data_IF_953445796894
#
_entry.id   IF_953445796894
#
_cell.length_a   1.000
_cell.length_b   1.000
_cell.length_c   1.000
_cell.angle_alpha   90.00
_cell.angle_beta   90.00
_cell.angle_gamma   90.00
#
_symmetry.space_group_name_H-M   'P 1'
#
loop_
_entity.id
_entity.type
_entity.pdbx_description
1 polymer ?
#
# COMPACT_ATOMS: atom_id res chain seq x y z
N UNK A 1 -16.98 34.11 -49.02
CA UNK A 1 -18.30 32.72 -49.08
C UNK A 1 -16.92 31.76 -49.89
N UNK A 2 -17.02 30.49 -48.72
CA UNK A 2 -17.36 29.20 -49.15
C UNK A 2 -16.62 28.80 -48.32
N UNK A 3 -17.59 27.47 -47.73
CA UNK A 3 -17.46 26.41 -46.56
C UNK A 3 -16.55 25.19 -47.20
N UNK A 4 -15.12 24.91 -46.54
CA UNK A 4 -15.34 23.73 -46.66
C UNK A 4 -14.92 23.14 -45.09
N UNK A 5 -15.71 22.30 -44.61
CA UNK A 5 -15.62 21.64 -43.03
C UNK A 5 -15.08 20.06 -42.87
N UNK A 6 -13.77 19.61 -43.18
CA UNK A 6 -13.34 18.37 -43.07
C UNK A 6 -13.21 17.96 -42.15
N UNK A 7 -14.65 17.00 -41.50
CA UNK A 7 -15.01 16.41 -41.18
C UNK A 7 -14.63 14.58 -41.07
N UNK A 8 -14.11 14.04 -40.08
CA UNK A 8 -13.31 12.83 -40.15
C UNK A 8 -12.03 12.40 -40.18
N UNK A 9 -11.63 11.97 -39.01
CA UNK A 9 -10.78 11.24 -39.02
C UNK A 9 -11.07 10.43 -36.67
N UNK A 10 -12.24 10.14 -36.86
CA UNK A 10 -12.56 9.06 -35.93
C UNK A 10 -11.21 8.24 -35.31
N UNK A 11 -10.34 8.35 -34.80
CA UNK A 11 -9.12 8.04 -34.39
C UNK A 11 -10.21 6.96 -33.28
N UNK A 12 -10.77 6.04 -33.07
CA UNK A 12 -11.64 5.22 -32.24
C UNK A 12 -9.86 4.06 -31.98
N UNK A 13 -8.97 4.66 -31.01
CA UNK A 13 -8.14 3.70 -30.34
C UNK A 13 -9.02 2.73 -29.79
N UNK A 14 -9.21 1.90 -30.24
CA UNK A 14 -9.93 0.59 -30.08
C UNK A 14 -9.42 -0.32 -28.81
N UNK A 15 -9.96 -0.10 -28.11
CA UNK A 15 -10.01 -0.90 -26.87
C UNK A 15 -9.03 -2.24 -27.09
N UNK A 16 -7.57 -2.13 -27.02
CA UNK A 16 -6.85 -3.09 -26.43
C UNK A 16 -6.99 -3.75 -25.55
N UNK A 17 -8.09 -4.33 -25.24
CA UNK A 17 -8.11 -5.08 -23.81
C UNK A 17 -7.59 -6.27 -23.79
N UNK A 18 -5.93 -6.53 -23.71
CA UNK A 18 -5.24 -7.75 -23.83
C UNK A 18 -5.96 -8.05 -22.58
N UNK A 19 -6.34 -9.25 -22.33
CA UNK A 19 -6.64 -9.91 -21.32
C UNK A 19 -5.35 -10.72 -20.77
N UNK A 20 -4.62 -9.69 -20.14
CA UNK A 20 -3.01 -10.35 -19.81
C UNK A 20 -3.26 -10.77 -18.07
N UNK A 21 -3.23 -12.30 -17.97
CA UNK A 21 -3.23 -12.81 -17.17
C UNK A 21 -1.64 -12.48 -16.69
N UNK A 22 -0.86 -11.80 -15.76
CA UNK A 22 0.27 -11.59 -15.61
C UNK A 22 0.50 -11.39 -13.85
N UNK A 23 1.80 -11.35 -13.98
CA UNK A 23 2.35 -11.01 -12.24
C UNK A 23 2.42 -9.76 -12.19
N UNK A 24 1.98 -8.57 -11.63
CA UNK A 24 2.30 -7.51 -11.65
C UNK A 24 2.97 -7.13 -10.06
N UNK A 25 3.95 -6.00 -10.05
CA UNK A 25 4.33 -5.66 -9.06
C UNK A 25 3.45 -4.56 -8.95
N UNK A 26 3.10 -4.53 -7.40
CA UNK A 26 2.08 -3.57 -6.76
C UNK A 26 2.97 -2.75 -5.57
N UNK A 27 3.03 -1.55 -5.46
CA UNK A 27 3.72 -0.70 -4.65
C UNK A 27 2.21 0.30 -3.46
N UNK A 28 2.16 -0.04 -2.36
CA UNK A 28 1.48 0.16 -1.54
C UNK A 28 2.08 1.19 -0.52
N UNK A 29 1.29 1.94 -0.26
CA UNK A 29 1.67 2.83 1.33
C UNK A 29 0.60 2.64 2.70
N UNK A 30 0.81 1.94 3.48
CA UNK A 30 -0.16 1.53 4.76
C UNK A 30 0.03 2.10 6.19
N UNK A 31 -0.91 2.68 6.63
CA UNK A 31 -0.73 3.19 7.88
C UNK A 31 -1.15 2.30 9.51
N UNK A 32 -0.44 1.42 9.39
CA UNK A 32 -0.55 0.42 10.64
C UNK A 32 -0.50 0.82 11.85
N UNK A 33 -2.22 1.04 12.56
CA UNK A 33 -1.77 1.21 14.09
C UNK A 33 -1.65 0.10 14.71
N UNK A 34 -0.67 0.34 15.31
CA UNK A 34 0.16 0.21 16.82
C UNK A 34 -0.53 -0.01 17.76
N UNK A 35 -1.52 0.90 18.02
CA UNK A 35 -2.18 0.94 19.87
C UNK A 35 -1.70 2.67 20.14
N UNK A 36 -2.41 2.93 21.10
CA UNK A 36 -2.69 3.72 22.23
C UNK A 36 -2.16 3.70 23.65
N UNK A 37 -1.15 4.50 23.98
CA UNK A 37 -0.23 4.31 25.04
C UNK A 37 -0.43 5.58 26.05
N UNK A 38 -0.19 5.29 26.87
CA UNK A 38 -0.09 6.46 27.97
C UNK A 38 1.31 7.65 28.05
N UNK A 39 2.02 7.02 27.50
CA UNK A 39 2.94 8.23 27.32
C UNK A 39 3.62 8.38 25.49
N UNK A 40 4.12 9.17 25.32
CA UNK A 40 4.85 9.19 24.01
C UNK A 40 6.17 8.72 24.20
N UNK A 41 7.15 8.12 24.83
CA UNK A 41 7.87 7.06 24.74
C UNK A 41 7.73 5.81 24.66
N UNK A 42 6.46 5.85 25.48
CA UNK A 42 5.82 4.32 25.23
C UNK A 42 5.23 4.22 23.59
N UNK A 43 4.38 5.02 23.10
CA UNK A 43 3.93 5.25 21.75
C UNK A 43 5.07 4.71 21.01
N UNK A 44 6.11 5.72 20.70
CA UNK A 44 7.43 5.58 20.18
C UNK A 44 8.35 4.16 20.24
N UNK A 45 8.19 3.35 21.35
CA UNK A 45 9.22 2.49 21.31
C UNK A 45 8.44 1.09 21.18
N UNK A 46 7.21 1.20 20.73
CA UNK A 46 6.21 0.35 20.45
C UNK A 46 5.81 0.32 18.33
N UNK A 47 6.03 1.55 18.41
CA UNK A 47 6.22 1.57 16.98
C UNK A 47 7.12 1.01 16.24
N UNK A 48 8.91 1.81 17.00
CA UNK A 48 9.58 1.32 16.24
C UNK A 48 10.18 -0.32 16.78
N UNK A 49 9.72 -0.90 17.72
CA UNK A 49 9.71 -2.47 17.94
C UNK A 49 8.31 -3.24 16.83
N UNK A 50 7.57 -2.68 16.15
CA UNK A 50 6.43 -2.90 15.72
C UNK A 50 7.82 -2.95 13.72
N UNK A 51 7.63 -1.97 14.15
CA UNK A 51 8.56 -1.80 12.71
C UNK A 51 9.69 -3.21 12.44
N UNK A 52 10.76 -2.95 13.18
CA UNK A 52 11.54 -4.29 13.68
C UNK A 52 11.07 -5.66 13.37
N UNK A 53 9.40 -5.51 13.74
CA UNK A 53 9.31 -7.18 13.99
C UNK A 53 8.62 -7.53 12.38
N UNK A 54 8.24 -6.44 11.51
CA UNK A 54 7.98 -6.38 10.12
C UNK A 54 9.29 -7.25 9.28
N UNK A 55 10.39 -6.68 9.48
CA UNK A 55 11.56 -6.71 8.91
C UNK A 55 12.28 -8.34 9.28
N UNK A 56 11.78 -8.59 10.19
CA UNK A 56 11.81 -10.21 11.03
C UNK A 56 10.68 -11.50 9.99
N UNK A 57 9.52 -10.66 10.20
CA UNK A 57 8.46 -11.39 9.43
C UNK A 57 8.52 -12.41 8.25
N UNK A 58 8.00 -13.66 8.15
CA UNK A 58 7.94 -14.60 6.99
C UNK A 58 6.78 -13.58 5.81
N UNK A 59 6.93 -13.59 4.58
CA UNK A 59 6.33 -13.37 3.87
C UNK A 59 4.98 -13.95 3.64
N UNK A 60 4.48 -15.12 4.88
CA UNK A 60 3.26 -14.96 4.66
C UNK A 60 2.40 -14.45 5.92
N UNK A 61 3.57 -14.59 6.82
CA UNK A 61 2.92 -13.34 8.46
C UNK A 61 2.67 -12.07 7.62
N UNK A 62 3.99 -11.34 6.42
CA UNK A 62 3.59 -10.15 5.90
C UNK A 62 2.66 -9.69 5.08
N UNK A 63 2.01 -10.99 4.47
CA UNK A 63 0.66 -10.93 3.69
C UNK A 63 -0.31 -10.44 4.83
N UNK A 64 -0.94 -11.18 5.94
CA UNK A 64 -1.76 -11.39 7.24
C UNK A 64 -1.43 -10.01 7.73
N UNK A 65 -0.19 -9.40 7.94
CA UNK A 65 -0.56 -8.21 8.68
C UNK A 65 -0.28 -6.57 7.83
N UNK A 66 -0.30 -7.04 6.38
CA UNK A 66 -0.08 -5.57 5.44
C UNK A 66 -1.46 -6.01 4.24
N UNK A 67 -1.90 -4.82 4.28
CA UNK A 67 -3.51 -4.82 3.78
C UNK A 67 -3.28 -5.50 2.28
N UNK A 68 -3.05 -7.01 1.89
CA UNK A 68 -2.59 -7.93 0.89
C UNK A 68 -3.90 -8.37 0.42
N UNK A 69 -4.20 -8.11 0.99
CA UNK A 69 -6.32 -9.22 0.92
C UNK A 69 -6.86 -9.11 -0.19
N UNK A 70 -6.92 -7.83 -0.78
CA UNK A 70 -7.64 -7.34 -2.31
C UNK A 70 -7.27 -8.15 -3.67
N UNK A 71 -5.95 -8.78 -3.50
CA UNK A 71 -5.73 -9.88 -4.27
C UNK A 71 -5.62 -11.79 -4.61
N UNK A 72 -5.80 -11.94 -5.25
CA UNK A 72 -5.80 -13.53 -5.40
C UNK A 72 -4.72 -14.38 -4.90
N UNK A 73 -3.52 -13.99 -5.66
CA UNK A 73 -2.31 -14.95 -5.45
C UNK A 73 -1.31 -13.41 -5.25
N UNK A 74 -0.92 -13.36 -4.02
CA UNK A 74 0.78 -12.08 -3.44
C UNK A 74 1.44 -13.44 -3.44
N UNK A 75 2.83 -12.83 -3.93
CA UNK A 75 4.48 -13.53 -3.83
C UNK A 75 5.38 -12.09 -3.75
N UNK A 76 6.47 -12.38 -2.75
CA UNK A 76 7.60 -11.56 -2.80
C UNK A 76 7.12 -10.32 -1.96
N UNK A 77 6.21 -10.63 -0.83
CA UNK A 77 6.48 -9.22 -0.23
C UNK A 77 7.73 -8.55 0.15
N UNK A 78 7.82 -7.42 -0.03
CA UNK A 78 9.20 -6.55 0.03
C UNK A 78 8.54 -5.52 1.04
N UNK A 79 9.10 -5.11 2.05
CA UNK A 79 9.02 -3.36 2.73
C UNK A 79 9.63 -2.94 2.29
N UNK A 80 9.56 -1.47 2.03
CA UNK A 80 10.22 -0.36 1.87
C UNK A 80 10.44 0.38 3.11
N UNK A 81 10.63 2.08 3.11
CA UNK A 81 10.62 3.09 3.79
C UNK A 81 9.76 2.58 5.00
N UNK A 82 9.86 2.83 6.28
CA UNK A 82 9.06 2.91 7.09
C UNK A 82 9.03 4.02 8.05
N UNK A 83 8.20 4.48 8.37
CA UNK A 83 8.09 6.56 9.26
C UNK A 83 7.09 5.84 10.55
N UNK A 84 7.60 6.35 11.91
CA UNK A 84 7.03 6.12 12.76
C UNK A 84 6.36 7.36 13.12
N UNK A 85 5.01 7.54 13.50
CA UNK A 85 4.16 8.53 13.69
C UNK A 85 3.62 8.49 15.12
N UNK A 86 3.85 9.36 15.95
CA UNK A 86 3.19 9.44 17.36
C UNK A 86 2.64 10.68 17.52
N UNK A 87 0.95 10.76 17.90
CA UNK A 87 0.41 11.41 17.98
C UNK A 87 -0.71 11.51 19.32
N UNK A 88 -0.43 13.31 19.72
CA UNK A 88 -1.13 13.07 21.19
C UNK A 88 -2.70 12.86 20.60
N UNK A 89 -3.40 11.77 21.14
CA UNK A 89 -5.25 12.02 20.98
C UNK A 89 -5.53 12.65 21.84
N UNK A 90 -5.68 12.56 23.34
CA UNK A 90 -5.86 13.01 24.37
C UNK A 90 -4.80 13.58 25.59
N UNK A 91 -5.49 14.29 26.24
CA UNK A 91 -4.75 14.56 27.54
C UNK A 91 -3.79 13.68 28.20
N UNK A 92 -2.69 12.60 27.97
CA UNK A 92 -2.27 11.90 28.35
C UNK A 92 -2.48 10.60 27.47
N UNK A 93 -2.92 10.25 26.53
CA UNK A 93 -3.14 9.49 26.01
C UNK A 93 -2.19 9.61 24.30
N UNK A 94 -1.48 8.50 23.87
CA UNK A 94 -0.91 8.93 22.79
C UNK A 94 -1.03 7.67 21.59
N UNK A 95 -1.26 8.03 20.25
CA UNK A 95 -1.23 6.84 19.77
C UNK A 95 -0.40 6.77 18.43
N UNK A 96 0.16 5.42 18.49
CA UNK A 96 1.19 5.43 17.51
C UNK A 96 0.60 4.44 16.15
N UNK A 97 1.80 4.80 14.91
CA UNK A 97 0.93 4.52 13.80
C UNK A 97 2.63 3.69 12.95
N UNK A 98 2.48 2.99 12.26
CA UNK A 98 3.77 2.94 11.16
C UNK A 98 3.11 2.85 10.39
N UNK A 99 3.56 3.93 9.36
CA UNK A 99 3.47 4.46 8.28
C UNK A 99 4.60 3.45 7.10
N UNK A 100 4.11 2.43 6.60
CA UNK A 100 5.09 1.38 6.09
C UNK A 100 4.71 1.48 4.19
N UNK A 101 5.57 1.41 3.81
CA UNK A 101 5.46 1.29 2.21
C UNK A 101 6.01 -0.02 2.38
N UNK A 102 5.31 -0.68 1.00
CA UNK A 102 5.43 -2.03 0.96
C UNK A 102 5.42 -2.19 -0.51
N UNK A 103 6.38 -3.28 -1.46
CA UNK A 103 5.51 -3.67 -2.32
C UNK A 103 5.31 -5.45 -2.70
N UNK A 104 4.03 -5.58 -3.28
CA UNK A 104 4.11 -7.14 -3.68
C UNK A 104 4.18 -7.63 -5.22
N UNK A 105 4.07 -8.62 -5.41
CA UNK A 105 4.02 -9.48 -6.60
C UNK A 105 2.61 -9.66 -6.36
N UNK A 106 1.20 -9.47 -7.35
CA UNK A 106 0.08 -9.67 -7.24
C UNK A 106 -0.23 -10.45 -8.67
N UNK A 107 -1.08 -11.61 -8.59
CA UNK A 107 -1.38 -12.53 -10.00
C UNK A 107 -2.60 -11.62 -10.32
N UNK A 108 -2.89 -10.70 -11.45
CA UNK A 108 -4.04 -10.61 -11.75
C UNK A 108 -4.94 -11.03 -12.83
N UNK A 109 -5.75 -11.51 -12.72
CA UNK A 109 -6.84 -12.06 -13.73
C UNK A 109 -8.10 -10.81 -14.19
N UNK A 110 -7.73 -10.29 -15.15
CA UNK A 110 -8.84 -9.64 -15.73
C UNK A 110 -10.46 -10.60 -15.77
#
# INVERSE_FOLDING_TARGET
MKRIITLAATLAFTSASFASSSWVQIEREADLNVGVFATQEQAQSAAEKFASSLNTMSNQELKATLPTNFHHMVRNVRLGDSNVLVEQIESGEYQASLHQDYAFTAFERD
#
